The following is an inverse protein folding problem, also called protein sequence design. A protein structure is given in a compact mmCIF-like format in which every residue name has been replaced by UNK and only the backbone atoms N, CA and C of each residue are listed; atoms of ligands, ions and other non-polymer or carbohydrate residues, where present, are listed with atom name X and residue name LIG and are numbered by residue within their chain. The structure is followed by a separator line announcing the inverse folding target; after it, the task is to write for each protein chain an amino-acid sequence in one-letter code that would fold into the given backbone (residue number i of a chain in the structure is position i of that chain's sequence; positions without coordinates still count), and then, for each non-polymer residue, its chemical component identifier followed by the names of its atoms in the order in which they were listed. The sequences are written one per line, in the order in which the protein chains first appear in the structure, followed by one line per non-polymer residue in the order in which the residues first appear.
data_IF_145316306161
#
_entry.id   IF_145316306161
#
_cell.length_a   1.000
_cell.length_b   1.000
_cell.length_c   1.000
_cell.angle_alpha   90.00
_cell.angle_beta   90.00
_cell.angle_gamma   90.00
#
_symmetry.space_group_name_H-M   'P 1'
#
loop_
_entity.id
_entity.type
_entity.pdbx_description
1 polymer ?
#
# COMPACT_ATOMS: atom_id res chain seq x y z
N UNK A 1 14.87 21.75 3.12
CA UNK A 1 13.49 22.47 4.20
C UNK A 1 12.27 21.20 4.22
N UNK A 2 11.77 21.89 5.53
CA UNK A 2 10.71 21.18 6.20
C UNK A 2 9.77 20.93 4.93
N UNK A 3 9.28 19.81 4.66
CA UNK A 3 7.74 19.86 4.24
C UNK A 3 6.96 19.95 4.79
N UNK A 4 5.92 20.97 4.51
CA UNK A 4 5.04 21.76 4.89
C UNK A 4 3.67 20.91 5.14
N UNK A 5 3.22 20.50 6.22
CA UNK A 5 1.99 19.66 6.04
C UNK A 5 0.97 19.53 5.40
N UNK A 6 1.03 21.01 4.42
CA UNK A 6 0.07 21.08 3.66
C UNK A 6 0.86 20.68 2.01
N UNK A 7 2.00 19.66 2.17
CA UNK A 7 2.14 18.97 0.93
C UNK A 7 2.01 17.45 0.77
N UNK A 8 1.36 17.17 1.77
CA UNK A 8 0.78 15.87 2.44
C UNK A 8 -0.79 15.48 1.82
N UNK A 9 -1.23 14.65 1.10
CA UNK A 9 -2.55 14.29 0.75
C UNK A 9 -3.39 13.50 1.37
N UNK A 10 -4.17 13.40 2.57
CA UNK A 10 -4.87 12.20 2.73
C UNK A 10 -5.02 11.52 1.52
N UNK A 11 -5.05 10.05 2.25
CA UNK A 11 -5.86 8.95 1.19
C UNK A 11 -6.82 8.18 2.31
N UNK A 12 -7.95 8.19 1.92
CA UNK A 12 -8.62 7.03 2.31
C UNK A 12 -8.49 5.48 1.76
N UNK A 13 -8.00 4.21 2.48
CA UNK A 13 -8.18 3.15 1.97
C UNK A 13 -9.03 1.92 2.21
N UNK A 14 -9.46 1.29 0.93
CA UNK A 14 -10.55 0.09 1.04
C UNK A 14 -9.31 -1.18 1.37
N UNK A 15 -10.11 -1.88 2.44
CA UNK A 15 -9.35 -3.24 2.94
C UNK A 15 -10.43 -4.08 2.36
N UNK A 16 -10.68 -4.66 1.50
CA UNK A 16 -11.26 -6.06 1.61
C UNK A 16 -10.80 -7.26 1.55
N UNK A 17 -10.89 -8.12 2.37
CA UNK A 17 -10.78 -9.46 3.33
C UNK A 17 -10.58 -10.44 2.41
N UNK A 18 -9.46 -11.35 2.09
CA UNK A 18 -9.57 -12.18 1.36
C UNK A 18 -9.17 -13.33 2.36
N UNK A 19 -8.74 -13.44 3.60
CA UNK A 19 -8.70 -14.66 4.40
C UNK A 19 -7.30 -14.43 5.64
N UNK A 20 -7.67 -15.17 6.70
CA UNK A 20 -6.60 -14.70 7.55
C UNK A 20 -6.12 -16.44 7.83
N UNK A 21 -4.57 -16.57 7.94
CA UNK A 21 -3.71 -17.44 7.80
C UNK A 21 -2.65 -16.90 8.86
N UNK A 22 -2.59 -17.90 9.72
CA UNK A 22 -1.57 -18.24 10.92
C UNK A 22 -1.54 -16.68 11.93
N UNK A 23 -0.34 -16.07 12.07
CA UNK A 23 -0.04 -14.87 12.15
C UNK A 23 -0.88 -13.23 11.60
N UNK A 24 -1.47 -13.55 10.76
CA UNK A 24 -1.31 -12.66 9.40
C UNK A 24 -3.04 -12.76 8.92
N UNK A 25 -3.23 -11.40 8.64
CA UNK A 25 -4.65 -10.98 7.62
C UNK A 25 -4.56 -10.82 6.53
N UNK A 26 -4.68 -11.40 5.31
CA UNK A 26 -4.95 -10.87 3.73
C UNK A 26 -5.98 -9.99 3.19
N UNK A 27 -4.93 -8.82 2.89
CA UNK A 27 -5.97 -7.89 2.34
C UNK A 27 -5.65 -7.63 0.85
N UNK A 28 -6.88 -7.21 -0.30
CA UNK A 28 -6.58 -6.46 -1.02
C UNK A 28 -6.96 -5.09 -0.79
N UNK A 29 -6.07 -4.05 -1.31
CA UNK A 29 -6.06 -2.43 -0.67
C UNK A 29 -5.88 -1.55 -1.90
N UNK A 30 -6.87 -1.03 -1.90
CA UNK A 30 -7.10 -0.02 -2.86
C UNK A 30 -7.65 1.49 -1.85
N UNK A 31 -7.47 2.47 -2.82
CA UNK A 31 -7.46 4.09 -2.61
C UNK A 31 -8.98 4.13 -2.63
N UNK A 32 -9.93 4.10 -1.90
CA UNK A 32 -10.95 4.18 -1.13
C UNK A 32 -11.58 5.90 -1.76
N UNK A 33 -10.82 7.18 -1.33
CA UNK A 33 -11.41 8.03 -2.00
C UNK A 33 -10.22 9.43 -1.71
N UNK A 34 -10.43 9.57 -3.45
CA UNK A 34 -9.59 10.88 -4.28
C UNK A 34 -9.50 11.02 -5.76
N UNK A 35 -10.00 12.01 -5.97
CA UNK A 35 -10.34 11.87 -7.15
C UNK A 35 -9.40 11.29 -8.13
N UNK A 36 -8.00 11.60 -7.46
CA UNK A 36 -6.94 11.50 -8.94
C UNK A 36 -6.77 10.04 -9.00
N UNK A 37 -6.92 9.25 -7.58
CA UNK A 37 -6.59 7.90 -6.77
C UNK A 37 -7.68 6.84 -7.07
N UNK A 38 -8.54 7.09 -6.92
CA UNK A 38 -9.84 6.10 -6.48
C UNK A 38 -10.20 5.31 -7.34
N UNK A 39 -10.08 4.11 -6.70
CA UNK A 39 -9.99 2.31 -7.35
C UNK A 39 -8.20 2.03 -7.71
N UNK A 40 -7.75 2.88 -7.62
CA UNK A 40 -6.10 2.72 -7.43
C UNK A 40 -5.98 1.56 -6.20
N UNK A 41 -4.90 0.51 -7.09
CA UNK A 41 -4.51 -0.44 -6.38
C UNK A 41 -3.06 -0.20 -4.89
N UNK A 42 -3.56 -0.54 -3.85
CA UNK A 42 -1.83 -0.11 -3.58
C UNK A 42 -1.11 -1.05 -3.67
N UNK A 43 0.22 -1.21 -4.36
CA UNK A 43 0.96 -2.30 -5.40
C UNK A 43 2.57 -1.82 -4.83
N UNK A 44 3.28 -3.06 -4.80
CA UNK A 44 4.51 -2.49 -5.04
C UNK A 44 5.16 -3.03 -6.44
N UNK A 45 6.13 -1.87 -6.89
CA UNK A 45 6.60 -2.37 -7.89
C UNK A 45 7.89 -3.28 -8.40
N UNK A 46 8.41 -3.65 -9.42
CA UNK A 46 9.34 -5.08 -9.23
C UNK A 46 10.66 -5.04 -8.81
N UNK A 47 10.87 -3.33 -8.50
CA UNK A 47 12.27 -3.00 -7.21
C UNK A 47 11.64 -2.59 -6.15
N UNK A 48 10.03 -2.72 -5.68
CA UNK A 48 9.68 -2.80 -4.43
C UNK A 48 9.26 -1.54 -4.40
N UNK A 49 9.41 -0.47 -4.75
CA UNK A 49 8.70 0.92 -4.63
C UNK A 49 7.21 1.11 -4.16
N UNK A 50 6.60 1.34 -3.07
CA UNK A 50 4.89 1.37 -2.98
C UNK A 50 4.28 2.42 -3.72
N UNK A 51 3.23 1.93 -4.34
CA UNK A 51 2.93 3.54 -4.65
C UNK A 51 1.23 2.81 -5.25
N UNK A 52 0.46 3.82 -5.56
CA UNK A 52 -1.00 3.65 -6.21
C UNK A 52 -0.78 3.45 -7.43
N UNK A 53 -1.00 2.09 -7.86
CA UNK A 53 -1.47 1.84 -9.36
C UNK A 53 -2.28 1.32 -10.09
N UNK A 54 -2.90 1.26 -10.89
CA UNK A 54 -3.60 1.15 -11.75
C UNK A 54 -4.86 2.31 -11.84
N UNK A 55 -5.62 2.17 -12.78
CA UNK A 55 -5.84 3.11 -13.38
C UNK A 55 -7.29 4.61 -13.08
N UNK A 56 -6.62 5.73 -13.59
CA UNK A 56 -7.36 6.69 -13.59
C UNK A 56 -9.15 6.47 -14.45
N UNK A 57 -9.93 6.94 -14.43
CA UNK A 57 -11.31 6.99 -15.13
C UNK A 57 -11.38 6.25 -16.57
N UNK A 58 -10.07 7.20 -17.03
CA UNK A 58 -10.14 6.68 -18.23
C UNK A 58 -9.70 5.24 -19.04
N UNK A 59 -8.45 5.00 -18.41
CA UNK A 59 -8.25 3.63 -18.70
C UNK A 59 -9.08 2.69 -18.56
N UNK A 60 -10.02 2.58 -17.52
CA UNK A 60 -10.96 1.19 -17.40
C UNK A 60 -12.00 1.14 -18.67
N UNK A 61 -11.80 2.41 -19.55
CA UNK A 61 -12.63 2.26 -21.09
C UNK A 61 -11.56 1.27 -22.03
N UNK A 62 -10.28 1.85 -21.84
CA UNK A 62 -9.41 1.40 -22.43
C UNK A 62 -9.24 -0.31 -22.38
N UNK A 63 -9.27 -0.83 -21.26
CA UNK A 63 -8.70 -1.64 -20.39
C UNK A 63 -9.97 -2.84 -20.97
N UNK A 64 -11.06 -2.81 -20.98
CA UNK A 64 -12.39 -3.19 -21.10
C UNK A 64 -12.61 -3.29 -23.00
N UNK A 65 -11.68 -2.30 -23.46
CA UNK A 65 -12.16 -2.59 -25.13
C UNK A 65 -10.87 -2.80 -25.58
N UNK A 66 -9.84 -3.21 -25.13
CA UNK A 66 -8.18 -3.58 -25.57
C UNK A 66 -7.44 -4.80 -24.81
N UNK A 67 -8.47 -5.73 -24.31
CA UNK A 67 -8.15 -7.13 -24.17
C UNK A 67 -8.61 -8.09 -24.85
N UNK A 68 -7.33 -8.24 -26.12
CA UNK A 68 -7.42 -9.53 -26.47
C UNK A 68 -6.57 -10.46 -25.61
N UNK A 69 -6.98 -11.63 -25.18
CA UNK A 69 -5.92 -12.43 -24.73
C UNK A 69 -6.58 -12.75 -23.15
N UNK A 70 -7.23 -13.48 -22.71
CA UNK A 70 -7.65 -14.39 -21.08
C UNK A 70 -6.38 -14.54 -20.34
N UNK A 71 -5.18 -14.37 -20.59
CA UNK A 71 -4.10 -14.45 -19.99
C UNK A 71 -3.55 -13.71 -19.16
N UNK A 72 -4.20 -12.09 -19.28
CA UNK A 72 -3.50 -11.49 -18.14
C UNK A 72 -4.37 -11.70 -16.74
N UNK A 73 -5.30 -12.61 -16.88
CA UNK A 73 -6.16 -12.76 -15.88
C UNK A 73 -5.54 -14.09 -14.99
N UNK A 74 -4.31 -14.19 -14.93
CA UNK A 74 -3.34 -14.79 -14.18
C UNK A 74 -2.28 -14.14 -13.64
N UNK A 75 -2.72 -12.93 -13.84
CA UNK A 75 -1.49 -12.52 -12.56
C UNK A 75 -2.48 -12.46 -11.25
N UNK A 76 -1.70 -12.84 -10.51
CA UNK A 76 -2.52 -13.33 -8.71
C UNK A 76 -2.63 -11.45 -8.40
N UNK A 77 -3.84 -11.04 -7.89
CA UNK A 77 -3.94 -9.86 -7.60
C UNK A 77 -3.11 -9.62 -6.69
N UNK A 78 -2.05 -8.71 -6.25
CA UNK A 78 -1.58 -8.23 -5.48
C UNK A 78 -2.39 -7.92 -4.04
N UNK A 79 -1.83 -8.88 -3.10
CA UNK A 79 -2.30 -8.88 -1.68
C UNK A 79 -2.01 -8.53 -0.81
N UNK A 80 -2.03 -7.69 0.04
CA UNK A 80 -1.28 -7.21 1.33
C UNK A 80 -1.30 -8.15 2.62
N UNK A 81 -0.45 -8.36 3.44
CA UNK A 81 -0.61 -9.00 5.05
C UNK A 81 -0.78 -7.92 6.01
N UNK A 82 -1.26 -7.92 7.32
CA UNK A 82 -1.47 -7.63 8.11
C UNK A 82 -0.77 -8.11 9.18
N UNK A 83 0.22 -7.91 9.80
CA UNK A 83 0.45 -8.71 10.75
C UNK A 83 0.79 -7.68 12.04
N UNK A 84 -0.19 -7.92 12.87
CA UNK A 84 -0.48 -7.20 14.74
C UNK A 84 0.54 -7.32 15.41
N UNK A 85 1.12 -6.29 16.11
CA UNK A 85 2.34 -6.67 16.92
C UNK A 85 2.08 -6.96 18.48
N UNK A 86 0.33 -6.76 18.79
CA UNK A 86 -0.22 -7.09 19.68
C UNK A 86 -1.57 -7.30 19.82
N UNK A 87 -1.49 -8.17 20.84
CA UNK A 87 -3.22 -8.98 20.33
C UNK A 87 -4.13 -8.16 20.12
N UNK A 88 -5.17 -8.55 19.16
CA UNK A 88 -6.49 -7.70 18.98
C UNK A 88 -7.59 -8.20 19.15
N UNK A 89 -8.58 -7.90 20.04
CA UNK A 89 -10.24 -8.40 20.53
C UNK A 89 -10.50 -8.07 19.16
N UNK A 90 -10.21 -7.63 17.55
CA UNK A 90 -11.16 -8.10 16.84
C UNK A 90 -12.61 -6.66 17.33
N UNK A 91 -11.91 -5.67 18.16
CA UNK A 91 -13.22 -4.55 18.33
C UNK A 91 -12.61 -3.35 17.50
N UNK A 92 -13.38 -2.68 16.75
CA UNK A 92 -12.98 -1.25 16.51
C UNK A 92 -12.65 -0.19 17.33
N UNK A 93 -13.26 -0.14 18.46
CA UNK A 93 -12.96 0.68 19.62
C UNK A 93 -11.02 0.95 19.83
N UNK A 94 -10.72 -0.15 19.94
CA UNK A 94 -9.13 -0.19 19.79
C UNK A 94 -8.41 -0.65 19.33
N UNK A 95 -8.88 -1.04 17.52
CA UNK A 95 -8.25 -1.01 16.55
C UNK A 95 -7.01 -0.13 16.29
N UNK A 96 -7.28 1.17 16.01
CA UNK A 96 -6.32 2.32 15.92
C UNK A 96 -5.24 2.71 17.02
N UNK A 97 -5.07 1.67 17.86
CA UNK A 97 -3.93 1.74 18.87
C UNK A 97 -3.39 0.00 18.60
N UNK A 98 -3.75 -0.83 17.97
CA UNK A 98 -3.16 -1.66 17.45
C UNK A 98 -1.71 -1.75 16.57
N UNK A 99 -0.70 -1.63 16.60
CA UNK A 99 0.13 -1.33 15.88
C UNK A 99 0.39 -2.61 14.67
N UNK A 100 0.61 -2.30 13.44
CA UNK A 100 0.44 -3.48 12.32
C UNK A 100 2.09 -3.32 11.37
N UNK A 101 2.60 -4.48 11.20
CA UNK A 101 3.77 -4.47 9.65
C UNK A 101 2.54 -4.61 8.84
N UNK A 102 2.69 -3.74 7.96
CA UNK A 102 1.95 -4.00 6.36
C UNK A 102 3.49 -4.84 5.56
N UNK A 103 3.12 -5.91 4.82
CA UNK A 103 3.50 -6.88 4.26
C UNK A 103 3.27 -6.95 3.30
N UNK A 104 4.13 -7.01 1.86
CA UNK A 104 3.28 -6.86 0.53
C UNK A 104 3.43 -8.79 0.22
N UNK A 105 2.70 -9.20 -0.50
CA UNK A 105 2.72 -10.69 -1.24
C UNK A 105 3.56 -11.78 -1.16
N UNK A 106 5.00 -11.23 -0.94
CA UNK A 106 5.91 -12.21 -0.81
C UNK A 106 6.51 -12.24 0.72
N UNK A 107 5.88 -11.61 1.77
CA UNK A 107 5.79 -10.92 3.02
C UNK A 107 7.40 -10.06 3.34
N UNK A 108 8.13 -8.89 2.57
CA UNK A 108 8.72 -8.13 2.74
C UNK A 108 7.37 -7.09 3.38
N UNK A 109 8.26 -6.44 4.64
CA UNK A 109 7.78 -4.88 5.71
C UNK A 109 7.67 -3.70 4.30
N UNK A 110 6.86 -2.96 4.59
CA UNK A 110 6.66 -1.96 4.28
C UNK A 110 7.95 -1.63 5.19
N UNK A 111 8.91 -0.75 4.49
CA UNK A 111 10.17 -0.02 5.00
C UNK A 111 10.38 1.62 4.31
N UNK A 112 10.86 2.47 5.25
CA UNK A 112 11.41 3.83 4.66
C UNK A 112 13.05 3.38 4.14
N UNK A 113 13.03 3.67 2.95
CA UNK A 113 14.01 2.89 1.77
C UNK A 113 14.66 4.44 1.27
N UNK A 114 15.93 4.69 1.68
CA UNK A 114 16.60 5.58 0.43
C UNK A 114 16.27 5.82 -0.71
N UNK A 115 16.18 6.10 -2.18
CA UNK A 115 16.31 6.19 -3.30
C UNK A 115 17.79 6.12 -3.97
N UNK A 116 18.44 5.40 -4.83
CA UNK A 116 19.48 5.17 -5.28
C UNK A 116 19.92 5.92 -6.51
N UNK A 117 18.76 6.65 -6.90
CA UNK A 117 18.34 7.79 -8.15
C UNK A 117 18.33 9.23 -8.12
N UNK A 118 18.91 9.56 -6.49
CA UNK A 118 19.00 11.06 -6.38
C UNK A 118 20.59 11.46 -6.70
N UNK A 119 20.52 12.23 -7.45
CA UNK A 119 22.38 12.87 -7.92
C UNK A 119 22.84 13.31 -6.48
N UNK A 120 24.00 13.14 -5.94
CA UNK A 120 24.69 14.22 -4.79
C UNK A 120 25.10 15.15 -4.68
N UNK A 121 24.13 16.02 -5.75
CA UNK A 121 24.75 17.32 -5.37
C UNK A 121 22.98 18.07 -4.71
N UNK A 122 22.23 16.90 -5.06
CA UNK A 122 20.73 17.11 -4.42
C UNK A 122 20.69 16.99 -2.73
N UNK A 123 20.91 17.98 -1.54
CA UNK A 123 20.87 17.88 -0.28
C UNK A 123 19.52 17.08 0.20
N UNK A 124 18.56 16.98 -0.41
CA UNK A 124 17.36 15.94 0.12
C UNK A 124 17.71 14.17 -0.44
N UNK A 125 17.90 14.14 0.86
CA UNK A 125 17.70 12.50 0.62
C UNK A 125 16.50 12.44 0.55
N UNK A 126 15.84 12.13 -0.58
CA UNK A 126 14.39 11.26 -0.91
C UNK A 126 14.51 9.71 -0.67
N UNK A 127 13.76 9.95 0.74
CA UNK A 127 13.05 8.50 1.04
C UNK A 127 11.72 7.98 0.63
N UNK A 128 11.89 6.54 0.45
CA UNK A 128 10.11 6.67 -0.40
C UNK A 128 9.69 5.03 0.29
N UNK A 129 8.90 4.79 0.56
CA UNK A 129 8.25 3.25 1.06
C UNK A 129 8.70 1.95 0.38
N UNK A 130 8.81 1.46 0.48
CA UNK A 130 9.30 0.01 -0.26
C UNK A 130 9.11 -1.21 0.46
N UNK A 131 8.49 -2.01 0.17
CA UNK A 131 8.48 -3.38 -0.16
C UNK A 131 8.80 -4.69 -0.57
N UNK A 132 10.31 -4.79 -0.39
CA UNK A 132 10.87 -5.36 -0.92
C UNK A 132 12.82 -5.53 -0.29
N UNK A 133 13.59 -6.15 -0.74
CA UNK A 133 14.98 -6.53 -0.47
C UNK A 133 15.89 -5.13 0.08
N UNK A 134 15.41 -4.36 -0.33
CA UNK A 134 16.06 -3.07 0.06
C UNK A 134 16.27 -2.22 1.66
N UNK A 135 17.56 -2.44 1.92
CA UNK A 135 17.62 -1.58 3.04
C UNK A 135 17.13 -0.28 3.84
N UNK A 136 16.86 -0.49 4.68
CA UNK A 136 15.47 0.93 5.36
C UNK A 136 15.07 0.17 6.73
N UNK A 137 14.52 1.30 7.36
CA UNK A 137 13.40 1.16 8.46
C UNK A 137 12.27 0.60 8.60
N UNK A 138 12.01 -0.34 9.22
CA UNK A 138 10.63 -0.99 8.90
C UNK A 138 9.89 0.05 9.50
N UNK A 139 8.85 0.32 8.74
CA UNK A 139 7.39 1.35 9.58
C UNK A 139 6.73 0.24 10.23
N UNK A 140 5.74 0.85 11.46
CA UNK A 140 5.07 0.69 11.91
C UNK A 140 3.88 1.29 11.94
N UNK A 141 2.56 0.93 11.18
CA UNK A 141 1.11 1.39 10.67
C UNK A 141 0.31 1.14 11.65
N UNK A 142 -0.65 2.31 12.06
CA UNK A 142 -2.16 2.33 12.57
C UNK A 142 -2.73 2.58 11.67
N UNK A 143 -4.21 2.11 12.17
CA UNK A 143 -5.53 2.50 11.49
C UNK A 143 -5.79 3.86 12.34
N UNK A 144 -6.44 4.43 11.18
CA UNK A 144 -7.17 6.06 11.59
C UNK A 144 -8.64 5.92 11.01
N UNK A 145 -9.34 7.02 11.34
CA UNK A 145 -10.63 6.91 11.10
C UNK A 145 -11.68 6.07 10.16
N UNK A 146 -11.83 4.86 11.31
CA UNK A 146 -12.22 3.58 10.47
C UNK A 146 -13.70 3.43 10.03
N UNK A 147 -14.25 3.68 9.14
CA UNK A 147 -15.13 2.96 8.43
C UNK A 147 -15.89 1.75 8.33
N UNK A 148 -17.05 0.95 8.96
CA UNK A 148 -16.96 0.08 8.06
C UNK A 148 -18.23 0.23 7.30
N UNK A 149 -17.97 -0.85 5.84
CA UNK A 149 -18.87 -0.57 4.82
C UNK A 149 -19.81 -1.95 4.46
#
# INVERSE_FOLDING_TARGET
MPRSANEFQRLAFHFEFIEHREDRTHYYITCAEHWAYIGARLESSGNGWLGLYGTHVAGRVRDVLNAPHPYNLLRTRPYWKIETLQPWDGTLKNASNIPFYLRDMNGYRVAESLSDHVPVIDLARQYYLNAGERTGDVLEFYLSDIQLT
#
